data_IF_382481263550
#
_entry.id   IF_382481263550
#
_cell.length_a   1.000
_cell.length_b   1.000
_cell.length_c   1.000
_cell.angle_alpha   90.00
_cell.angle_beta   90.00
_cell.angle_gamma   90.00
#
_symmetry.space_group_name_H-M   'P 1'
#
loop_
_entity.id
_entity.type
_entity.pdbx_description
1 polymer ?
#
# COMPACT_ATOMS: atom_id res chain seq x y z
N UNK A 1 -53.17 20.30 17.30
CA UNK A 1 -52.66 20.45 16.01
C UNK A 1 -51.01 20.95 15.42
N UNK A 2 -49.80 20.89 17.11
CA UNK A 2 -48.93 21.60 17.15
C UNK A 2 -47.58 20.48 16.92
N UNK A 3 -48.11 19.38 17.24
CA UNK A 3 -46.89 18.25 17.40
C UNK A 3 -46.06 17.56 16.12
N UNK A 4 -47.01 18.01 14.78
CA UNK A 4 -46.66 17.22 13.89
C UNK A 4 -45.19 18.62 12.76
N UNK A 5 -44.94 19.52 13.47
CA UNK A 5 -44.23 20.31 13.49
C UNK A 5 -42.75 20.50 13.60
N UNK A 6 -42.61 19.85 14.86
CA UNK A 6 -41.05 19.37 15.49
C UNK A 6 -40.54 18.15 14.63
N UNK A 7 -41.37 17.50 13.77
CA UNK A 7 -40.28 16.14 13.69
C UNK A 7 -39.66 16.53 12.09
N UNK A 8 -40.53 17.29 11.07
CA UNK A 8 -39.87 17.77 10.17
C UNK A 8 -38.63 18.88 10.23
N UNK A 9 -38.46 19.01 11.44
CA UNK A 9 -37.32 20.02 11.30
C UNK A 9 -35.94 18.93 11.80
N UNK A 10 -36.24 17.73 12.39
CA UNK A 10 -35.04 16.38 12.83
C UNK A 10 -34.71 16.08 11.79
N UNK A 11 -34.78 15.98 10.49
CA UNK A 11 -34.83 15.02 9.45
C UNK A 11 -33.69 15.99 8.11
N UNK A 12 -32.83 17.13 9.04
CA UNK A 12 -31.64 17.93 7.63
C UNK A 12 -30.58 17.13 8.85
N UNK A 13 -30.52 15.78 8.32
CA UNK A 13 -29.50 14.35 8.71
C UNK A 13 -28.11 15.40 7.70
N UNK A 14 -27.16 15.86 8.78
CA UNK A 14 -25.46 16.21 8.05
C UNK A 14 -25.47 15.19 6.65
N UNK A 15 -25.67 15.62 5.76
CA UNK A 15 -24.52 15.67 4.59
C UNK A 15 -23.09 16.11 4.61
N UNK A 16 -22.50 15.30 5.61
CA UNK A 16 -20.75 15.70 5.58
C UNK A 16 -20.52 15.31 4.39
N UNK A 17 -19.47 15.85 4.47
CA UNK A 17 -18.99 15.72 2.58
C UNK A 17 -17.80 14.79 3.33
N UNK A 18 -17.62 13.60 3.00
CA UNK A 18 -16.46 12.72 3.08
C UNK A 18 -15.38 12.75 2.15
N UNK A 19 -14.08 13.59 2.50
CA UNK A 19 -13.45 13.64 1.12
C UNK A 19 -12.40 12.69 1.15
N UNK A 20 -13.52 11.75 0.43
CA UNK A 20 -12.75 10.76 -0.54
C UNK A 20 -11.30 11.01 -0.78
N UNK A 21 -10.36 10.64 -0.72
CA UNK A 21 -9.02 11.07 -1.35
C UNK A 21 -9.12 9.68 -2.63
N UNK A 22 -9.54 10.74 -3.93
CA UNK A 22 -9.85 9.90 -5.19
C UNK A 22 -8.03 9.64 -6.03
N UNK A 23 -7.92 8.34 -5.80
CA UNK A 23 -5.93 8.02 -6.45
C UNK A 23 -6.20 7.30 -7.10
N UNK A 24 -5.62 7.75 -8.49
CA UNK A 24 -5.68 7.09 -10.00
C UNK A 24 -4.93 5.57 -9.91
N UNK A 25 -5.48 4.95 -9.66
CA UNK A 25 -4.62 3.24 -10.23
C UNK A 25 -3.71 3.66 -10.60
N UNK A 26 -2.57 2.83 -10.03
CA UNK A 26 -1.38 2.43 -10.71
C UNK A 26 -1.15 1.02 -10.91
N UNK A 27 -0.80 1.07 -12.41
CA UNK A 27 -0.06 -0.33 -12.61
C UNK A 27 0.91 -0.91 -12.45
N UNK A 28 1.30 -2.41 -11.89
CA UNK A 28 2.52 -2.90 -11.71
C UNK A 28 3.90 -2.26 -12.67
N UNK A 29 3.61 -2.11 -13.80
CA UNK A 29 4.92 -1.74 -14.64
C UNK A 29 5.28 -0.23 -13.99
N UNK A 30 3.82 0.99 -14.47
CA UNK A 30 4.61 2.00 -13.42
C UNK A 30 5.15 2.11 -12.31
N UNK A 31 4.75 1.09 -11.18
CA UNK A 31 5.35 0.97 -9.84
C UNK A 31 6.61 0.78 -9.65
N UNK A 32 6.90 -0.43 -10.81
CA UNK A 32 7.90 -0.43 -10.66
C UNK A 32 9.04 0.59 -11.53
N UNK A 33 8.82 1.07 -12.34
CA UNK A 33 9.12 2.51 -13.28
C UNK A 33 9.70 3.34 -12.13
N UNK A 34 9.01 3.69 -11.27
CA UNK A 34 8.82 4.84 -10.59
C UNK A 34 9.40 4.58 -9.27
N UNK A 35 9.45 3.49 -8.82
CA UNK A 35 10.44 2.59 -7.63
C UNK A 35 11.89 3.01 -7.85
N UNK A 36 12.35 3.93 -6.60
CA UNK A 36 14.11 3.71 -6.62
C UNK A 36 14.19 2.32 -5.83
N UNK A 37 13.48 1.75 -4.87
CA UNK A 37 13.57 1.12 -4.23
C UNK A 37 12.44 -0.04 -4.13
N UNK A 38 12.64 -1.18 -4.19
CA UNK A 38 11.59 -2.45 -4.13
C UNK A 38 12.17 -3.61 -3.59
N UNK A 39 11.37 -4.13 -2.19
CA UNK A 39 12.13 -5.17 -1.42
C UNK A 39 10.80 -5.53 -0.60
N UNK A 40 10.76 -7.19 -0.57
CA UNK A 40 10.09 -8.10 0.51
C UNK A 40 10.53 -7.85 2.01
N UNK A 41 9.82 -6.97 2.64
CA UNK A 41 10.34 -6.51 4.27
C UNK A 41 9.53 -7.17 5.59
N UNK A 42 9.73 -7.19 6.73
CA UNK A 42 9.17 -7.68 7.89
C UNK A 42 9.15 -6.23 8.87
N UNK A 43 8.33 -5.38 9.16
CA UNK A 43 8.33 -4.07 10.30
C UNK A 43 9.14 -4.86 11.25
N UNK A 44 10.02 -4.28 11.73
CA UNK A 44 10.82 -4.81 13.19
C UNK A 44 10.74 -3.77 13.96
N UNK A 45 10.28 -2.84 13.58
CA UNK A 45 10.89 -1.60 14.45
C UNK A 45 9.88 -0.27 14.08
N UNK A 46 8.66 0.33 14.96
CA UNK A 46 7.84 1.78 14.67
C UNK A 46 8.33 2.86 15.91
N UNK A 47 8.67 3.70 15.48
CA UNK A 47 9.05 4.88 16.19
C UNK A 47 8.03 6.13 15.67
N UNK A 48 7.17 6.66 16.73
CA UNK A 48 7.08 7.94 16.23
C UNK A 48 7.28 8.95 17.29
N UNK A 49 7.66 10.23 16.48
CA UNK A 49 8.46 11.25 16.96
C UNK A 49 7.93 12.88 16.46
N UNK A 50 8.04 13.88 17.36
CA UNK A 50 8.16 14.50 16.17
C UNK A 50 9.39 15.27 15.02
N UNK A 51 9.10 15.33 13.99
CA UNK A 51 10.13 15.95 12.90
C UNK A 51 11.38 16.79 13.44
N UNK A 52 12.34 17.03 13.92
CA UNK A 52 13.47 18.30 14.20
C UNK A 52 13.08 19.07 13.23
N UNK A 53 13.18 19.11 11.99
CA UNK A 53 12.62 20.48 11.22
C UNK A 53 11.10 21.15 10.85
N UNK A 54 10.40 20.05 10.35
CA UNK A 54 8.92 20.79 10.61
C UNK A 54 8.40 20.80 11.41
N UNK A 55 8.59 20.51 12.64
CA UNK A 55 7.73 20.13 14.00
C UNK A 55 6.17 19.76 13.98
N UNK A 56 6.07 18.60 13.39
CA UNK A 56 4.78 17.62 12.89
C UNK A 56 5.26 16.24 13.16
N UNK A 57 4.26 15.88 13.65
CA UNK A 57 4.75 14.40 13.94
C UNK A 57 4.71 13.28 12.83
N UNK A 58 5.71 12.61 13.05
CA UNK A 58 6.49 11.74 11.82
C UNK A 58 6.59 9.95 12.63
N UNK A 59 6.69 8.75 11.50
CA UNK A 59 6.74 7.78 11.54
C UNK A 59 7.59 7.23 11.02
N UNK A 60 9.07 6.73 11.92
CA UNK A 60 9.62 5.64 11.24
C UNK A 60 9.26 4.36 11.34
N UNK A 61 9.75 3.40 10.42
CA UNK A 61 9.05 2.12 10.26
C UNK A 61 10.83 1.65 9.56
N UNK A 62 11.03 0.54 10.84
CA UNK A 62 12.19 -0.15 10.08
C UNK A 62 11.38 -1.05 9.83
N UNK A 63 12.26 -2.10 8.55
CA UNK A 63 12.63 -3.51 7.67
C UNK A 63 13.40 -4.23 8.15
N UNK A 64 13.02 -5.56 8.51
CA UNK A 64 14.13 -6.63 8.61
C UNK A 64 13.91 -6.59 6.40
N UNK A 65 14.97 -7.01 5.86
CA UNK A 65 15.16 -7.22 4.20
C UNK A 65 14.82 -8.49 3.96
N UNK A 66 13.66 -8.99 3.83
CA UNK A 66 13.45 -10.54 3.79
C UNK A 66 14.56 -11.03 2.03
N UNK A 67 14.02 -10.00 1.19
CA UNK A 67 14.53 -10.50 -0.51
C UNK A 67 14.73 -8.99 -1.10
N UNK A 68 16.08 -8.39 -1.41
CA UNK A 68 15.76 -7.08 -1.93
C UNK A 68 15.69 -7.72 -3.71
N UNK A 69 15.31 -6.76 -4.39
CA UNK A 69 14.54 -6.62 -5.77
C UNK A 69 15.11 -5.47 -6.55
N UNK A 70 14.97 -4.50 -6.29
CA UNK A 70 15.42 -3.29 -6.75
C UNK A 70 16.64 -2.22 -5.78
N UNK A 71 17.30 -1.42 -6.38
CA UNK A 71 17.74 -0.10 -6.09
C UNK A 71 19.10 -1.31 -4.76
N UNK A 72 19.79 -0.01 -4.30
CA UNK A 72 21.05 -0.58 -3.08
C UNK A 72 20.02 -0.63 -1.53
N UNK A 73 20.34 -2.32 -1.50
CA UNK A 73 19.39 -2.30 -0.01
C UNK A 73 20.59 -2.63 0.94
N UNK A 74 20.54 -2.42 2.26
CA UNK A 74 21.32 -3.37 3.11
C UNK A 74 20.26 -4.24 3.88
N UNK A 75 20.54 -4.71 5.00
CA UNK A 75 19.63 -5.99 5.84
C UNK A 75 18.65 -5.02 6.24
N UNK A 76 18.28 -4.01 7.35
CA UNK A 76 17.46 -3.79 7.23
C UNK A 76 17.54 -2.21 6.49
N UNK A 77 16.08 -1.84 6.20
CA UNK A 77 15.68 -0.40 5.71
C UNK A 77 14.74 0.60 6.40
N UNK A 78 14.90 1.37 6.92
CA UNK A 78 14.05 2.30 7.86
C UNK A 78 13.16 3.49 6.66
N UNK A 79 12.30 3.62 6.69
CA UNK A 79 11.78 4.68 5.74
C UNK A 79 11.11 5.74 7.43
N UNK A 80 11.07 6.88 6.61
CA UNK A 80 9.97 7.66 7.44
C UNK A 80 8.99 8.31 6.46
N UNK A 81 8.03 8.40 7.32
CA UNK A 81 6.38 8.81 6.60
C UNK A 81 6.32 9.91 7.69
N UNK A 82 5.07 10.45 6.81
CA UNK A 82 4.25 11.38 7.46
C UNK A 82 2.72 10.91 7.92
N UNK A 83 1.93 11.44 9.16
CA UNK A 83 0.99 10.71 9.18
C UNK A 83 1.30 9.88 10.53
N UNK A 84 1.41 10.36 11.62
CA UNK A 84 0.86 9.79 12.77
C UNK A 84 0.38 10.96 14.24
N UNK A 85 0.47 10.41 15.20
CA UNK A 85 -0.55 10.85 16.53
C UNK A 85 1.26 10.68 17.70
N UNK A 86 0.94 11.96 17.98
CA UNK A 86 1.90 12.09 19.29
C UNK A 86 1.03 12.74 20.42
N UNK A 87 1.06 12.49 21.69
CA UNK A 87 0.44 13.38 23.05
C UNK A 87 0.17 14.92 22.53
N UNK A 88 -1.58 15.50 22.11
CA UNK A 88 -1.27 16.64 21.62
C UNK A 88 -0.94 17.16 20.10
N UNK A 89 -1.04 16.07 19.77
CA UNK A 89 -0.49 16.38 18.02
C UNK A 89 -1.15 14.86 17.33
N UNK A 90 -2.39 15.35 16.44
CA UNK A 90 -2.64 14.40 15.55
C UNK A 90 -2.55 14.90 14.13
N UNK A 91 -1.76 13.83 13.29
CA UNK A 91 -1.71 13.96 11.65
C UNK A 91 -1.84 12.81 11.16
N UNK A 92 -3.27 13.19 10.25
CA UNK A 92 -3.73 11.06 10.15
C UNK A 92 -3.64 11.70 8.59
N UNK A 93 -2.35 11.19 7.44
CA UNK A 93 -2.73 10.96 6.06
C UNK A 93 -3.89 9.81 5.81
N UNK A 94 -5.39 10.33 5.49
CA UNK A 94 -6.35 8.90 4.94
C UNK A 94 -5.17 7.97 3.55
N UNK A 95 -5.90 6.66 4.04
CA UNK A 95 -5.16 5.24 3.10
C UNK A 95 -3.77 5.40 3.34
N UNK A 96 -3.25 5.74 4.34
CA UNK A 96 -1.60 5.64 4.55
C UNK A 96 -1.82 4.02 5.70
N UNK A 97 -1.11 2.73 4.72
CA UNK A 97 -1.10 1.53 5.02
C UNK A 97 -0.33 1.69 6.72
N UNK A 98 -1.02 0.97 7.86
CA UNK A 98 -0.19 0.95 8.54
C UNK A 98 0.65 -0.09 9.11
N UNK A 99 2.10 0.07 8.85
CA UNK A 99 3.22 -0.93 8.87
C UNK A 99 3.32 -1.61 10.45
N UNK A 100 2.24 -2.27 11.12
CA UNK A 100 2.53 -2.79 12.09
C UNK A 100 3.54 -3.87 12.80
N UNK A 101 4.31 -3.87 13.58
CA UNK A 101 5.36 -4.80 13.90
C UNK A 101 4.92 -6.62 13.44
N UNK A 102 5.92 -7.16 12.67
CA UNK A 102 5.58 -8.49 12.52
C UNK A 102 4.86 -8.74 11.26
N UNK A 103 4.56 -7.41 10.66
CA UNK A 103 3.68 -7.79 9.40
C UNK A 103 4.89 -7.83 7.76
N UNK A 104 4.58 -8.79 7.05
CA UNK A 104 5.11 -8.38 5.98
C UNK A 104 4.78 -8.21 4.76
N UNK A 105 5.26 -6.98 4.16
CA UNK A 105 4.81 -6.42 2.41
C UNK A 105 5.87 -5.98 1.28
N UNK A 106 5.29 -6.33 0.77
CA UNK A 106 6.05 -5.84 -1.00
C UNK A 106 6.12 -4.72 -0.74
N UNK A 107 7.20 -3.85 -0.49
CA UNK A 107 7.70 -1.90 -0.86
C UNK A 107 8.04 -1.75 -1.96
N UNK A 108 7.53 -0.83 -2.73
CA UNK A 108 7.54 -0.16 -3.69
C UNK A 108 7.95 1.69 -3.04
N UNK A 109 9.42 1.83 -2.77
CA UNK A 109 9.59 3.41 -2.10
C UNK A 109 9.79 4.32 -3.37
N UNK A 110 9.94 5.27 -3.40
CA UNK A 110 10.62 6.23 -4.18
C UNK A 110 11.38 6.95 -3.28
N UNK A 111 12.46 7.28 -3.88
CA UNK A 111 13.57 7.97 -3.83
C UNK A 111 13.60 9.22 -2.12
N UNK A 112 14.23 8.86 -1.60
CA UNK A 112 14.51 9.68 -0.60
C UNK A 112 14.58 11.39 -0.77
N UNK A 113 13.52 12.19 -0.15
CA UNK A 113 13.66 13.41 -0.24
C UNK A 113 14.93 14.26 0.54
N UNK A 114 15.14 15.46 0.44
CA UNK A 114 16.62 16.05 0.99
C UNK A 114 16.30 15.81 2.55
N UNK A 115 15.26 15.66 3.21
CA UNK A 115 14.81 15.88 4.82
C UNK A 115 14.71 14.03 5.09
N UNK A 116 14.69 13.34 4.54
CA UNK A 116 14.33 11.89 4.28
C UNK A 116 13.27 11.22 4.69
N UNK A 117 12.38 11.36 3.79
CA UNK A 117 11.21 11.15 3.77
C UNK A 117 10.85 9.56 2.67
N UNK A 118 10.68 8.80 2.61
CA UNK A 118 10.95 8.04 1.47
C UNK A 118 9.16 7.41 1.91
N UNK A 119 8.28 7.39 0.47
CA UNK A 119 6.78 7.00 0.57
C UNK A 119 6.60 5.73 -0.42
N UNK A 120 5.54 4.73 0.25
CA UNK A 120 5.03 4.05 -1.53
C UNK A 120 4.96 5.01 -2.36
N UNK A 121 5.22 4.21 -3.65
CA UNK A 121 4.91 4.86 -4.88
C UNK A 121 3.22 4.81 -5.12
N UNK A 122 3.21 6.05 -5.53
CA UNK A 122 1.31 5.90 -5.84
C UNK A 122 0.95 6.02 -4.61
N UNK A 123 1.08 7.00 -3.53
CA UNK A 123 0.89 7.29 -2.09
C UNK A 123 1.09 5.64 -0.97
N UNK A 124 0.28 4.98 -1.30
CA UNK A 124 -0.10 3.86 -0.66
C UNK A 124 -0.34 2.50 -1.35
N UNK A 125 -0.14 2.66 -3.03
CA UNK A 125 -0.05 1.61 -3.80
C UNK A 125 0.90 0.69 -4.09
N UNK A 126 1.88 1.22 -3.64
CA UNK A 126 3.26 0.52 -3.87
C UNK A 126 3.81 -0.23 -2.18
N UNK A 127 2.75 -0.25 -1.31
CA UNK A 127 2.22 -1.01 0.10
C UNK A 127 1.89 -2.21 0.17
N UNK A 128 2.02 -3.60 -0.16
CA UNK A 128 1.26 -4.24 -0.72
C UNK A 128 1.27 -5.85 0.22
N UNK A 129 0.67 -5.47 0.97
CA UNK A 129 0.59 -6.75 2.23
C UNK A 129 1.16 -8.24 1.88
N UNK A 130 1.90 -8.93 2.43
CA UNK A 130 1.73 -10.34 2.33
C UNK A 130 1.25 -11.21 3.10
N UNK A 131 0.13 -11.97 3.25
CA UNK A 131 -0.21 -12.76 3.99
C UNK A 131 0.05 -14.41 3.84
N UNK A 132 0.52 -15.05 5.14
CA UNK A 132 0.10 -16.11 4.94
C UNK A 132 -0.95 -16.90 5.48
N UNK A 133 -1.61 -17.88 4.33
CA UNK A 133 -2.51 -18.90 4.92
C UNK A 133 -2.37 -19.88 6.32
N UNK A 134 -3.26 -20.31 6.66
CA UNK A 134 -3.37 -21.53 7.67
C UNK A 134 -2.85 -22.64 6.83
N UNK A 135 -2.55 -22.71 5.84
CA UNK A 135 -1.41 -23.96 4.85
C UNK A 135 -0.17 -23.48 4.64
N UNK A 136 -0.17 -22.09 4.92
CA UNK A 136 1.82 -21.65 4.89
C UNK A 136 1.76 -21.32 3.52
N UNK A 137 0.28 -21.27 2.93
CA UNK A 137 0.82 -20.39 1.25
C UNK A 137 0.62 -18.88 1.63
N UNK A 138 1.32 -17.72 0.59
CA UNK A 138 2.03 -16.79 1.04
C UNK A 138 1.61 -16.09 -0.40
N UNK A 139 0.55 -14.93 0.52
CA UNK A 139 0.04 -14.22 -0.66
C UNK A 139 -0.06 -12.84 -0.64
N UNK A 140 0.08 -11.93 -1.69
CA UNK A 140 0.07 -10.59 -2.14
C UNK A 140 -1.06 -10.07 -2.25
N UNK A 141 -1.41 -9.21 -1.49
CA UNK A 141 -2.68 -8.62 -1.22
C UNK A 141 -2.51 -6.73 -1.90
N UNK A 142 -3.28 -6.70 -2.54
CA UNK A 142 -3.15 -4.89 -3.45
C UNK A 142 -4.69 -5.10 -3.90
N UNK A 143 -4.64 -3.79 -4.71
CA UNK A 143 -6.11 -3.52 -5.36
C UNK A 143 -5.86 -4.08 -7.03
N UNK A 144 -5.61 -5.44 -7.12
CA UNK A 144 -5.53 -5.78 -8.38
C UNK A 144 -6.76 -6.56 -9.05
N UNK A 145 -7.32 -5.54 -8.98
CA UNK A 145 -8.61 -6.09 -10.79
C UNK A 145 -7.95 -6.78 -11.79
N UNK A 146 -8.15 -7.60 -12.00
CA UNK A 146 -7.70 -8.48 -13.19
C UNK A 146 -8.08 -7.28 -14.52
N UNK A 147 -9.43 -6.23 -14.70
CA UNK A 147 -9.10 -5.04 -15.76
C UNK A 147 -7.76 -4.54 -15.34
N UNK A 148 -7.24 -4.18 -14.31
CA UNK A 148 -6.47 -3.10 -14.47
C UNK A 148 -5.28 -3.54 -14.24
N UNK A 149 -5.28 -4.72 -13.43
CA UNK A 149 -3.37 -5.24 -13.96
C UNK A 149 -3.24 -6.03 -15.22
N UNK A 150 -4.52 -5.74 -16.25
CA UNK A 150 -4.70 -6.01 -18.01
C UNK A 150 -3.91 -5.16 -18.63
N UNK A 151 -4.20 -3.86 -17.89
CA UNK A 151 -4.26 -2.43 -18.80
C UNK A 151 -2.63 -2.07 -18.89
N UNK A 152 -2.23 -2.64 -20.62
CA UNK A 152 -0.89 -2.47 -21.05
C UNK A 152 0.40 -3.36 -20.89
N UNK A 153 -0.30 -4.32 -20.86
CA UNK A 153 0.19 -5.76 -21.16
C UNK A 153 0.40 -6.15 -22.36
N UNK A 154 1.07 -5.90 -23.47
CA UNK A 154 1.51 -6.18 -24.77
C UNK A 154 1.51 -7.75 -25.54
N UNK A 155 1.54 -8.84 -23.74
CA UNK A 155 2.05 -10.20 -23.86
C UNK A 155 1.00 -10.91 -23.78
N UNK A 156 0.48 -11.42 -24.38
CA UNK A 156 -0.18 -12.34 -24.06
C UNK A 156 -0.43 -13.72 -23.52
N UNK A 157 1.36 -14.27 -23.31
CA UNK A 157 1.36 -15.31 -22.25
C UNK A 157 1.11 -14.98 -21.23
N UNK A 158 1.57 -13.66 -20.91
CA UNK A 158 1.74 -12.87 -19.94
C UNK A 158 -0.08 -12.87 -19.02
N UNK A 159 -0.76 -12.09 -20.23
CA UNK A 159 -2.43 -12.07 -19.94
C UNK A 159 -3.23 -13.37 -19.03
N UNK A 160 -2.15 -14.47 -20.30
CA UNK A 160 -2.76 -15.98 -19.28
C UNK A 160 -2.79 -16.49 -17.95
N UNK A 161 -1.23 -16.32 -18.02
CA UNK A 161 -0.89 -16.57 -16.53
C UNK A 161 -1.21 -16.32 -15.41
N UNK A 162 -1.72 -14.50 -15.53
CA UNK A 162 -2.55 -13.98 -14.35
C UNK A 162 -4.16 -14.39 -14.45
N UNK A 163 -4.79 -14.75 -15.94
CA UNK A 163 -6.15 -15.34 -15.31
C UNK A 163 -6.59 -16.47 -15.01
N UNK A 164 -5.23 -17.31 -15.60
CA UNK A 164 -4.93 -18.36 -15.10
C UNK A 164 -5.03 -18.99 -13.29
N UNK A 165 -4.58 -17.74 -12.82
CA UNK A 165 -4.15 -18.20 -11.32
C UNK A 165 -5.02 -17.19 -10.29
N UNK A 166 -6.27 -16.43 -10.99
CA UNK A 166 -7.23 -15.73 -10.29
C UNK A 166 -8.26 -16.23 -9.93
N UNK A 167 -8.50 -17.22 -8.79
CA UNK A 167 -9.71 -17.51 -8.48
C UNK A 167 -10.10 -16.86 -7.16
N UNK A 168 -10.76 -16.29 -7.50
CA UNK A 168 -11.77 -15.06 -6.67
C UNK A 168 -12.81 -15.78 -5.10
N UNK A 169 -12.15 -15.80 -4.05
CA UNK A 169 -13.56 -16.06 -3.33
C UNK A 169 -14.57 -15.53 -2.81
N UNK A 170 -15.66 -16.42 -2.64
CA UNK A 170 -16.74 -16.05 -2.52
C UNK A 170 -17.38 -14.80 -1.66
N UNK A 171 -16.52 -13.47 -1.13
CA UNK A 171 -17.36 -12.58 -0.20
C UNK A 171 -15.91 -11.60 -0.12
N UNK A 172 -14.79 -11.54 -0.64
CA UNK A 172 -13.83 -11.11 -0.87
C UNK A 172 -14.15 -9.22 -1.09
N UNK A 173 -14.66 -8.26 -0.15
CA UNK A 173 -14.89 -6.98 -0.28
C UNK A 173 -14.23 -6.28 -1.75
N UNK A 174 -15.42 -5.61 -2.45
CA UNK A 174 -14.83 -5.03 -3.92
C UNK A 174 -13.83 -3.73 -4.05
N UNK A 175 -12.59 -4.67 -4.60
CA UNK A 175 -11.54 -3.85 -5.26
C UNK A 175 -10.55 -4.72 -4.28
N UNK A 176 -10.39 -5.65 -3.55
CA UNK A 176 -8.94 -5.86 -3.07
C UNK A 176 -8.72 -7.54 -3.62
N UNK A 177 -7.88 -7.62 -4.25
CA UNK A 177 -7.14 -9.24 -4.82
C UNK A 177 -6.14 -9.42 -4.09
N UNK A 178 -5.95 -11.13 -4.40
CA UNK A 178 -5.08 -11.68 -3.66
C UNK A 178 -4.27 -12.48 -5.00
N UNK A 179 -3.16 -12.26 -4.82
CA UNK A 179 -2.25 -12.46 -6.09
C UNK A 179 -1.24 -14.08 -5.23
N UNK A 180 -0.75 -14.91 -5.67
CA UNK A 180 0.42 -16.05 -5.10
C UNK A 180 1.57 -15.31 -5.26
N UNK A 181 2.13 -15.35 -4.11
CA UNK A 181 3.30 -14.71 -3.74
C UNK A 181 4.53 -15.11 -5.08
N UNK A 182 4.95 -16.06 -4.92
CA UNK A 182 6.13 -16.38 -6.29
C UNK A 182 5.78 -15.98 -7.30
N UNK A 183 4.78 -16.39 -7.54
CA UNK A 183 4.17 -15.69 -8.97
C UNK A 183 4.59 -14.13 -9.45
N UNK A 184 3.49 -13.70 -8.06
CA UNK A 184 3.66 -12.08 -8.31
C UNK A 184 5.50 -11.60 -8.21
N UNK A 185 6.52 -12.41 -7.47
CA UNK A 185 7.69 -11.86 -7.37
C UNK A 185 8.31 -12.19 -8.63
N UNK A 186 8.41 -13.66 -9.23
CA UNK A 186 9.03 -14.03 -10.48
C UNK A 186 8.16 -12.90 -11.41
N UNK A 187 6.65 -12.09 -11.40
CA UNK A 187 6.54 -11.15 -12.31
C UNK A 187 7.56 -9.73 -12.64
N UNK A 188 7.62 -9.29 -11.16
CA UNK A 188 8.35 -7.75 -11.07
C UNK A 188 10.11 -8.08 -11.15
N UNK A 189 10.38 -9.41 -10.82
CA UNK A 189 12.02 -9.76 -11.17
C UNK A 189 12.39 -9.62 -12.70
N UNK A 190 11.42 -10.17 -13.33
CA UNK A 190 11.61 -9.87 -14.71
C UNK A 190 11.39 -8.68 -15.27
N UNK A 191 10.64 -7.79 -14.79
CA UNK A 191 10.52 -6.03 -14.99
C UNK A 191 11.67 -5.60 -14.53
N UNK A 192 12.62 -5.82 -13.17
CA UNK A 192 13.56 -5.36 -12.96
C UNK A 192 14.94 -5.36 -13.80
N UNK A 193 14.85 -6.68 -14.27
CA UNK A 193 16.09 -7.24 -14.93
C UNK A 193 15.89 -7.24 -16.41
N UNK A 194 14.42 -6.69 -17.05
CA UNK A 194 14.54 -6.96 -18.36
C UNK A 194 14.66 -5.63 -19.33
N UNK A 195 15.48 -4.82 -18.64
CA UNK A 195 15.55 -3.41 -19.50
C UNK A 195 17.27 -3.66 -19.38
#
# INVERSE_FOLDING_TARGET
MFTRAIAALLLVAAVVPTWAATVLPMNLEEMVAHANRIFVGKAIAVRVTRDPYLQVPVRFTTFDVIRPIKGQLGATVTIKQMGSTIPGQTSVIPGTLSFDIGREVVLFLTGESTIGFSNPVGLFQGALPVVTDRGGQKTVIGPFTPQRLLKGIKSQAVLYSVLSASTSPKGAAVGTTRVGYDQFMGTIERMVGGR
#
